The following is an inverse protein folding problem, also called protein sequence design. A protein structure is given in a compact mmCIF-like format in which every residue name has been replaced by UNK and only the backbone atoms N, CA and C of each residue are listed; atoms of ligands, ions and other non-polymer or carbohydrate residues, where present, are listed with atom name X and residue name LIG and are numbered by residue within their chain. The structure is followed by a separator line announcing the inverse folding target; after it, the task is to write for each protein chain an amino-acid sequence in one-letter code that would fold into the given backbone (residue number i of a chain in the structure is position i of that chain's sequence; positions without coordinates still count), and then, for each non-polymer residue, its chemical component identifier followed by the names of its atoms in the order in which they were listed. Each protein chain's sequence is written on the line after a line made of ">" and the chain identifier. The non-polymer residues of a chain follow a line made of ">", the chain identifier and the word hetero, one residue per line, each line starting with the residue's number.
data_IF_441736730750
#
_entry.id   IF_441736730750
#
_cell.length_a   1.000
_cell.length_b   1.000
_cell.length_c   1.000
_cell.angle_alpha   90.00
_cell.angle_beta   90.00
_cell.angle_gamma   90.00
#
_symmetry.space_group_name_H-M   'P 1'
#
loop_
_entity.id
_entity.type
_entity.pdbx_description
1 polymer ?
#
# COMPACT_ATOMS: atom_id res chain seq x y z
N UNK A 1 -18.85 2.58 -3.40
CA UNK A 1 -18.02 3.75 -4.13
C UNK A 1 -17.26 3.11 -5.29
N UNK A 2 -16.98 1.69 -5.68
CA UNK A 2 -16.66 0.88 -6.67
C UNK A 2 -17.29 1.17 -8.04
N UNK A 3 -18.44 2.01 -7.57
CA UNK A 3 -19.38 2.12 -9.10
C UNK A 3 -19.83 3.37 -9.40
N UNK A 4 -19.14 4.84 -8.57
CA UNK A 4 -18.91 6.11 -9.09
C UNK A 4 -18.09 6.25 -10.16
N UNK A 5 -16.72 5.58 -10.07
CA UNK A 5 -15.67 5.74 -10.42
C UNK A 5 -15.72 4.98 -12.12
N UNK A 6 -16.69 4.43 -12.85
CA UNK A 6 -17.23 3.70 -14.13
C UNK A 6 -17.69 4.91 -14.85
N UNK A 7 -19.04 5.57 -13.62
CA UNK A 7 -19.69 6.69 -14.46
C UNK A 7 -19.02 7.49 -14.42
N UNK A 8 -17.93 7.78 -13.72
CA UNK A 8 -17.81 9.35 -14.01
C UNK A 8 -16.20 9.08 -15.25
N UNK A 9 -16.01 7.44 -15.47
CA UNK A 9 -15.30 7.78 -16.58
C UNK A 9 -16.08 7.66 -17.73
N UNK A 10 -17.17 6.83 -17.97
CA UNK A 10 -18.40 7.25 -19.26
C UNK A 10 -18.66 8.73 -19.38
N UNK A 11 -18.72 9.52 -18.58
CA UNK A 11 -18.78 10.65 -18.22
C UNK A 11 -17.46 11.99 -19.20
N UNK A 12 -16.67 11.08 -18.68
CA UNK A 12 -15.38 11.53 -19.01
C UNK A 12 -15.42 11.54 -20.59
N UNK A 13 -15.22 10.37 -21.36
CA UNK A 13 -15.21 9.67 -22.18
C UNK A 13 -16.01 10.32 -23.36
N UNK A 14 -17.38 10.39 -22.65
CA UNK A 14 -18.55 11.42 -23.43
C UNK A 14 -17.94 12.37 -24.02
N UNK A 15 -17.66 13.41 -22.74
CA UNK A 15 -17.13 15.11 -22.96
C UNK A 15 -15.77 15.11 -23.85
N UNK A 16 -14.89 14.01 -23.97
CA UNK A 16 -13.65 13.93 -24.73
C UNK A 16 -14.33 13.89 -26.09
N UNK A 17 -15.11 13.79 -26.58
CA UNK A 17 -16.25 13.36 -27.76
C UNK A 17 -16.60 15.11 -28.43
N UNK A 18 -16.96 15.86 -27.30
CA UNK A 18 -17.37 17.35 -27.88
C UNK A 18 -16.23 17.87 -28.64
N UNK A 19 -15.97 17.62 -29.94
CA UNK A 19 -14.88 18.41 -31.20
C UNK A 19 -15.14 20.20 -31.19
N UNK A 20 -15.34 20.61 -29.73
CA UNK A 20 -15.38 22.34 -29.72
C UNK A 20 -14.51 23.04 -29.29
N UNK A 21 -13.56 22.54 -28.42
CA UNK A 21 -12.40 23.00 -27.91
C UNK A 21 -11.25 23.09 -28.52
N UNK A 22 -10.21 24.31 -28.54
CA UNK A 22 -8.59 24.54 -29.09
C UNK A 22 -7.70 23.24 -28.56
N UNK A 23 -7.28 23.19 -29.65
CA UNK A 23 -6.27 22.28 -29.81
C UNK A 23 -5.48 21.39 -29.31
N UNK A 24 -4.66 22.45 -28.26
CA UNK A 24 -4.10 22.89 -26.45
C UNK A 24 -4.64 21.42 -25.78
N UNK A 25 -6.34 21.98 -25.58
CA UNK A 25 -7.10 21.34 -24.51
C UNK A 25 -7.07 19.76 -24.71
N UNK A 26 -7.47 19.43 -26.30
CA UNK A 26 -7.95 18.13 -26.65
C UNK A 26 -6.61 17.02 -26.98
N UNK A 27 -5.49 17.67 -26.68
CA UNK A 27 -3.93 16.71 -26.33
C UNK A 27 -4.03 16.30 -25.30
N UNK A 28 -4.29 17.59 -24.23
CA UNK A 28 -3.90 17.17 -22.92
C UNK A 28 -5.38 16.58 -22.20
N UNK A 29 -7.12 16.89 -22.77
CA UNK A 29 -7.92 15.55 -22.36
C UNK A 29 -7.43 13.80 -22.51
N UNK A 30 -6.51 13.83 -24.03
CA UNK A 30 -6.23 12.87 -24.27
C UNK A 30 -5.14 11.98 -23.77
N UNK A 31 -4.15 12.77 -23.03
CA UNK A 31 -3.27 12.49 -22.03
C UNK A 31 -3.67 11.80 -20.70
N UNK A 32 -4.81 13.01 -20.18
CA UNK A 32 -5.83 12.56 -18.95
C UNK A 32 -6.76 11.27 -19.29
N UNK A 33 -6.97 10.78 -20.48
CA UNK A 33 -7.65 10.08 -20.88
C UNK A 33 -7.02 8.66 -21.07
N UNK A 34 -5.87 8.75 -21.32
CA UNK A 34 -4.62 7.27 -21.20
C UNK A 34 -4.33 7.19 -20.19
N UNK A 35 -4.14 8.35 -18.82
CA UNK A 35 -3.11 7.40 -17.79
C UNK A 35 -4.40 7.44 -16.62
N UNK A 36 -6.03 7.55 -17.18
CA UNK A 36 -6.96 7.32 -15.97
C UNK A 36 -7.45 5.56 -15.89
N UNK A 37 -7.23 4.87 -17.29
CA UNK A 37 -7.76 3.36 -16.65
C UNK A 37 -6.63 2.68 -16.09
N UNK A 38 -5.39 2.61 -16.24
CA UNK A 38 -4.30 2.17 -15.02
C UNK A 38 -4.16 2.74 -13.87
N UNK A 39 -4.78 4.22 -13.67
CA UNK A 39 -4.60 4.95 -12.63
C UNK A 39 -5.93 4.13 -11.53
N UNK A 40 -6.92 4.24 -12.06
CA UNK A 40 -8.56 3.26 -11.83
C UNK A 40 -8.21 1.74 -11.89
N UNK A 41 -7.67 0.97 -12.39
CA UNK A 41 -7.04 -0.19 -11.86
C UNK A 41 -6.21 -0.65 -10.12
N UNK A 42 -4.58 0.52 -10.59
CA UNK A 42 -4.82 0.51 -9.20
C UNK A 42 -4.78 0.87 -8.23
N UNK A 43 -6.28 1.88 -7.98
CA UNK A 43 -7.26 2.18 -7.02
C UNK A 43 -7.97 0.95 -6.61
N UNK A 44 -8.17 0.18 -7.46
CA UNK A 44 -9.63 -1.12 -7.32
C UNK A 44 -8.69 -1.89 -6.95
N UNK A 45 -7.02 -2.58 -7.34
CA UNK A 45 -6.05 -3.18 -6.89
C UNK A 45 -5.97 -2.95 -4.82
N UNK A 46 -5.42 -1.51 -4.64
CA UNK A 46 -5.22 -1.08 -3.58
C UNK A 46 -6.85 -1.17 -2.32
N UNK A 47 -7.77 -1.26 -2.85
CA UNK A 47 -9.29 -0.87 -2.24
C UNK A 47 -9.84 -2.51 -2.15
N UNK A 48 -9.38 -3.61 -3.04
CA UNK A 48 -10.60 -5.04 -2.88
C UNK A 48 -8.97 -5.87 -2.35
N UNK A 49 -7.99 -5.68 -2.54
CA UNK A 49 -6.97 -6.42 -2.34
C UNK A 49 -6.38 -6.03 -0.81
N UNK A 50 -6.04 -7.22 0.21
CA UNK A 50 -5.64 -6.94 1.40
C UNK A 50 -4.01 -6.82 1.35
N UNK A 51 -3.45 -6.53 2.08
CA UNK A 51 -1.57 -6.41 1.98
C UNK A 51 -1.37 -8.27 1.78
N UNK A 52 -1.43 -8.91 2.47
CA UNK A 52 -1.53 -10.30 2.54
C UNK A 52 -1.73 -10.86 0.55
N UNK A 53 -2.93 -10.47 0.30
CA UNK A 53 -3.26 -10.97 -0.95
C UNK A 53 -2.65 -10.66 -1.72
N UNK A 54 -1.82 -9.23 -2.04
CA UNK A 54 -0.79 -8.78 -2.72
C UNK A 54 0.43 -9.53 -2.85
N UNK A 55 1.03 -10.07 -1.59
CA UNK A 55 2.09 -10.92 -1.30
C UNK A 55 2.40 -11.80 -1.77
N UNK A 56 0.50 -12.60 -1.43
CA UNK A 56 0.53 -13.77 -2.58
C UNK A 56 0.72 -14.01 -4.02
N UNK A 57 0.17 -12.50 -4.33
CA UNK A 57 -0.10 -12.78 -5.80
C UNK A 57 1.80 -12.50 -5.81
N UNK A 58 2.01 -11.77 -5.91
CA UNK A 58 3.76 -11.45 -6.07
C UNK A 58 4.68 -13.15 -5.75
N UNK A 59 3.78 -13.81 -4.63
CA UNK A 59 4.00 -15.31 -4.93
C UNK A 59 4.26 -16.24 -6.07
N UNK A 60 3.36 -15.86 -7.14
CA UNK A 60 2.65 -16.93 -8.06
C UNK A 60 3.47 -16.27 -9.25
N UNK A 61 3.98 -14.93 -8.91
CA UNK A 61 5.17 -14.60 -10.34
C UNK A 61 6.20 -14.85 -9.67
N UNK A 62 6.61 -15.97 -8.83
CA UNK A 62 7.90 -16.70 -8.84
C UNK A 62 9.03 -15.64 -8.21
N UNK A 63 8.60 -14.78 -7.27
CA UNK A 63 10.00 -14.27 -6.37
C UNK A 63 10.02 -14.85 -5.52
N UNK A 64 11.27 -14.65 -5.30
CA UNK A 64 12.16 -15.55 -4.27
C UNK A 64 11.54 -15.52 -3.03
N UNK A 65 11.08 -16.62 -1.92
CA UNK A 65 10.41 -16.47 -1.07
C UNK A 65 11.07 -16.02 0.23
N UNK A 66 12.21 -15.63 0.73
CA UNK A 66 12.86 -14.76 1.45
C UNK A 66 12.27 -13.90 0.96
N UNK A 67 12.13 -12.71 -0.07
CA UNK A 67 11.86 -11.83 -0.25
C UNK A 67 10.13 -11.41 0.18
N UNK A 68 8.88 -12.62 0.00
CA UNK A 68 8.11 -12.49 0.24
C UNK A 68 7.50 -12.72 1.84
N UNK A 69 8.31 -13.95 2.86
CA UNK A 69 8.37 -13.56 3.51
C UNK A 69 8.82 -12.54 4.63
N UNK A 70 10.05 -11.32 4.31
CA UNK A 70 10.18 -10.34 4.59
C UNK A 70 8.94 -9.06 4.39
N UNK A 71 8.54 -9.02 3.48
CA UNK A 71 7.41 -8.40 3.11
C UNK A 71 6.39 -8.29 4.01
N UNK A 72 5.92 -9.91 3.96
CA UNK A 72 4.80 -10.28 5.07
C UNK A 72 5.00 -9.89 6.38
N UNK A 73 6.03 -10.02 6.51
CA UNK A 73 6.52 -9.65 8.17
C UNK A 73 6.71 -7.99 8.24
N UNK A 74 6.66 -7.33 7.80
CA UNK A 74 6.89 -5.79 7.65
C UNK A 74 5.25 -5.49 7.34
N UNK A 75 4.49 -5.99 6.02
CA UNK A 75 3.24 -5.76 6.81
C UNK A 75 2.20 -5.84 7.72
N UNK A 76 2.71 -6.82 8.34
CA UNK A 76 2.37 -7.35 9.73
C UNK A 76 2.81 -6.08 10.93
N UNK A 77 4.75 -5.72 10.78
CA UNK A 77 4.32 -5.02 11.79
C UNK A 77 4.37 -3.23 11.85
N UNK A 78 3.94 -2.77 10.30
CA UNK A 78 3.94 -1.51 10.18
C UNK A 78 2.57 -0.90 11.03
N UNK A 79 1.86 -1.71 11.47
CA UNK A 79 0.27 -1.28 11.88
C UNK A 79 0.95 -1.09 13.90
N UNK A 80 1.54 -2.28 14.03
CA UNK A 80 2.52 -1.84 15.52
C UNK A 80 3.24 -0.56 15.45
N UNK A 81 4.26 -0.45 14.39
CA UNK A 81 5.28 0.62 14.60
C UNK A 81 4.03 1.97 14.50
N UNK A 82 3.10 2.05 13.70
CA UNK A 82 2.14 2.66 14.05
C UNK A 82 1.41 2.97 15.39
N UNK A 83 1.48 2.16 16.27
CA UNK A 83 0.49 1.78 17.54
C UNK A 83 2.10 2.65 18.78
N UNK A 84 3.16 1.79 18.10
CA UNK A 84 4.31 2.58 19.20
C UNK A 84 4.46 4.18 18.91
N UNK A 85 4.30 4.67 17.74
CA UNK A 85 4.47 5.84 17.46
C UNK A 85 3.63 7.01 18.26
N UNK A 86 2.19 6.60 17.95
CA UNK A 86 1.67 7.03 19.03
C UNK A 86 1.15 7.00 20.42
N UNK A 87 1.70 5.88 20.90
CA UNK A 87 2.06 5.80 22.29
C UNK A 87 2.95 6.69 22.72
N UNK A 88 4.36 6.40 22.27
CA UNK A 88 5.67 7.74 22.16
C UNK A 88 5.13 8.86 22.35
N UNK A 89 4.38 9.39 21.33
CA UNK A 89 3.79 10.68 20.94
C UNK A 89 2.52 11.21 22.47
N UNK A 90 1.87 10.41 22.77
CA UNK A 90 1.24 10.28 24.01
C UNK A 90 2.18 10.61 25.10
N UNK A 91 3.15 9.73 25.24
CA UNK A 91 4.22 9.95 26.75
C UNK A 91 4.85 11.29 26.58
N UNK A 92 5.07 11.73 25.26
CA UNK A 92 5.97 12.89 25.24
C UNK A 92 4.70 14.22 25.43
N UNK A 93 4.05 14.04 25.16
CA UNK A 93 2.50 15.01 25.54
C UNK A 93 3.01 15.01 26.90
N UNK A 94 2.60 14.16 27.61
CA UNK A 94 2.23 13.85 28.82
C UNK A 94 3.67 14.54 29.71
N UNK A 95 4.96 14.53 29.33
CA UNK A 95 5.99 15.04 29.38
C UNK A 95 6.45 16.06 29.67
N UNK A 96 5.29 16.83 29.17
CA UNK A 96 5.37 18.50 29.00
C UNK A 96 6.36 19.02 28.00
N UNK A 97 6.87 17.78 26.90
CA UNK A 97 7.89 18.54 25.87
C UNK A 97 6.87 18.50 24.78
N UNK A 98 6.54 19.91 24.40
CA UNK A 98 6.36 20.55 23.45
C UNK A 98 4.14 20.31 23.87
N UNK A 99 3.66 20.94 24.42
CA UNK A 99 2.57 21.07 24.55
C UNK A 99 1.67 21.93 23.58
N UNK A 100 2.38 22.44 22.52
CA UNK A 100 2.26 23.07 21.73
C UNK A 100 2.94 22.95 20.52
N UNK A 101 1.90 22.66 19.21
CA UNK A 101 2.28 22.51 17.77
C UNK A 101 3.30 23.64 17.27
N UNK A 102 3.75 24.86 17.95
CA UNK A 102 4.60 26.08 17.27
C UNK A 102 6.03 25.50 17.83
N UNK A 103 5.85 25.07 19.05
CA UNK A 103 7.65 24.73 19.24
C UNK A 103 8.15 23.34 18.83
N UNK A 104 7.35 22.81 18.46
CA UNK A 104 7.69 21.41 17.60
C UNK A 104 8.62 22.09 16.03
N UNK A 105 7.92 23.04 15.69
CA UNK A 105 8.69 24.39 14.74
C UNK A 105 9.64 24.77 15.00
N UNK A 106 9.46 25.44 16.14
CA UNK A 106 10.88 26.31 16.49
C UNK A 106 12.17 25.43 16.80
N UNK A 107 12.07 23.89 17.30
CA UNK A 107 13.12 23.33 17.15
C UNK A 107 13.07 21.55 16.96
N UNK A 108 13.18 21.55 15.70
CA UNK A 108 12.40 20.40 14.83
C UNK A 108 13.49 19.31 15.07
N UNK A 109 15.10 19.64 15.40
CA UNK A 109 15.79 18.73 15.47
C UNK A 109 15.84 18.01 16.95
N UNK A 110 15.47 18.64 17.68
CA UNK A 110 15.61 18.26 18.85
C UNK A 110 14.28 17.37 19.24
N UNK A 111 13.34 17.71 18.33
CA UNK A 111 12.19 16.92 18.43
C UNK A 111 12.07 15.39 17.81
N UNK A 112 12.88 15.65 16.77
CA UNK A 112 13.04 14.32 16.18
C UNK A 112 14.25 13.21 16.83
N UNK A 113 15.01 13.98 18.00
CA UNK A 113 15.97 13.23 18.68
C UNK A 113 15.15 12.13 19.58
N UNK A 114 14.29 12.70 20.48
CA UNK A 114 13.33 12.50 21.40
C UNK A 114 12.31 11.65 20.90
N UNK A 115 11.79 11.70 19.71
CA UNK A 115 11.02 10.89 19.01
C UNK A 115 11.88 9.78 18.25
N UNK A 116 12.79 9.74 17.75
CA UNK A 116 13.10 8.86 17.07
C UNK A 116 14.05 7.71 17.77
N UNK A 117 14.90 8.19 19.45
CA UNK A 117 15.68 7.39 19.68
C UNK A 117 14.75 6.29 20.36
N UNK A 118 13.56 6.46 21.08
CA UNK A 118 12.78 5.72 21.94
C UNK A 118 12.02 4.77 20.93
N UNK A 119 11.55 5.27 19.27
CA UNK A 119 10.83 4.65 18.42
C UNK A 119 12.10 3.65 18.20
N UNK A 120 13.13 3.81 17.48
CA UNK A 120 14.36 2.97 17.25
C UNK A 120 14.58 2.08 18.47
N UNK A 121 14.68 2.48 19.70
CA UNK A 121 14.83 1.36 20.92
C UNK A 121 13.80 0.47 21.12
N UNK A 122 12.69 0.45 20.64
CA UNK A 122 10.90 -0.30 20.55
C UNK A 122 11.42 -1.40 19.29
N UNK A 123 11.51 -0.85 18.45
CA UNK A 123 11.67 -1.07 16.86
C UNK A 123 13.02 -2.92 17.19
N UNK A 124 14.30 -2.26 18.01
CA UNK A 124 15.64 -3.11 18.50
C UNK A 124 15.03 -4.06 19.01
N UNK A 125 14.21 -3.76 20.02
CA UNK A 125 13.76 -4.65 21.03
C UNK A 125 12.93 -6.03 20.58
N UNK A 126 11.69 -5.30 19.80
CA UNK A 126 10.37 -5.87 19.15
C UNK A 126 11.77 -6.82 17.83
N UNK A 127 12.72 -6.76 17.37
CA UNK A 127 13.10 -6.95 16.30
C UNK A 127 13.86 -8.55 16.92
N UNK A 128 14.56 -8.13 17.88
CA UNK A 128 15.11 -9.33 19.16
C UNK A 128 14.63 -10.18 19.57
N UNK A 129 13.44 -9.74 20.15
CA UNK A 129 12.05 -10.76 20.49
C UNK A 129 11.78 -12.05 19.18
N UNK A 130 11.63 -11.20 18.06
CA UNK A 130 11.44 -11.96 16.76
C UNK A 130 12.63 -12.47 16.37
N UNK A 131 13.70 -12.62 16.27
CA UNK A 131 14.60 -13.18 16.45
C UNK A 131 14.96 -14.48 17.55
N UNK A 132 14.82 -14.10 18.72
CA UNK A 132 14.75 -15.10 19.63
C UNK A 132 14.04 -16.34 19.65
N UNK A 133 12.42 -15.52 19.19
CA UNK A 133 11.36 -16.24 18.69
C UNK A 133 11.29 -17.39 17.49
N UNK A 134 12.36 -16.80 16.81
CA UNK A 134 12.33 -17.17 15.39
C UNK A 134 13.84 -18.49 15.55
N UNK A 135 14.65 -18.45 16.59
CA UNK A 135 15.54 -19.26 16.60
C UNK A 135 15.00 -20.42 17.86
N UNK A 136 14.03 -20.33 18.64
CA UNK A 136 13.33 -21.08 19.81
C UNK A 136 12.46 -21.90 18.67
N UNK A 137 11.99 -21.26 17.44
CA UNK A 137 10.49 -22.32 16.57
C UNK A 137 11.62 -22.89 15.52
N UNK A 138 12.76 -22.86 15.84
CA UNK A 138 13.68 -23.78 14.95
C UNK A 138 13.27 -22.84 13.32
N UNK A 139 12.96 -21.90 12.90
CA UNK A 139 13.15 -20.99 11.30
C UNK A 139 14.16 -21.44 11.31
N UNK A 140 15.69 -20.88 11.89
CA UNK A 140 16.71 -21.35 11.26
C UNK A 140 17.09 -23.02 10.77
N UNK A 141 16.54 -23.88 11.46
CA UNK A 141 16.65 -25.20 11.21
C UNK A 141 15.76 -25.45 9.68
N UNK A 142 16.27 -25.48 8.46
CA UNK A 142 15.67 -25.66 7.05
C UNK A 142 15.12 -26.37 7.02
N UNK A 143 13.46 -26.71 7.40
CA UNK A 143 12.68 -27.30 6.42
C UNK A 143 11.23 -26.49 5.74
N UNK A 144 11.30 -27.38 4.63
CA UNK A 144 10.83 -26.03 3.56
C UNK A 144 9.02 -25.81 5.09
N UNK A 145 8.85 -24.59 5.22
CA UNK A 145 7.75 -24.25 5.99
C UNK A 145 5.99 -24.27 5.09
N UNK A 146 5.22 -25.45 4.85
CA UNK A 146 4.20 -25.35 3.93
C UNK A 146 3.81 -24.35 3.71
N UNK A 147 3.24 -23.91 3.08
CA UNK A 147 2.71 -22.54 2.51
C UNK A 147 0.65 -22.89 3.12
N UNK A 148 0.65 -21.57 4.04
CA UNK A 148 -0.94 -21.94 5.01
C UNK A 148 -1.47 -21.38 3.84
N UNK A 149 -1.06 -20.33 3.22
CA UNK A 149 -2.58 -19.47 2.52
C UNK A 149 -2.58 -20.25 1.06
N UNK A 150 -3.36 -21.02 1.11
CA UNK A 150 -4.03 -21.21 -0.61
C UNK A 150 -5.30 -20.05 -0.96
N UNK A 151 -5.12 -19.21 -1.72
CA UNK A 151 -5.78 -18.58 -2.47
C UNK A 151 -6.37 -18.74 -3.68
N UNK A 152 -7.72 -18.88 -3.70
CA UNK A 152 -8.28 -19.80 -4.74
C UNK A 152 -8.54 -18.42 -5.55
N UNK A 153 -8.65 -18.73 -7.30
CA UNK A 153 -9.10 -17.83 -7.84
C UNK A 153 -10.39 -17.88 -8.06
N UNK A 154 -11.00 -16.43 -8.03
CA UNK A 154 -12.30 -16.29 -7.76
C UNK A 154 -12.72 -16.19 -9.33
N UNK A 155 -14.27 -16.57 -9.57
CA UNK A 155 -14.55 -16.46 -10.71
C UNK A 155 -14.51 -14.46 -11.23
N UNK A 156 -14.73 -14.25 -10.01
CA UNK A 156 -14.70 -12.58 -9.92
C UNK A 156 -13.95 -12.09 -10.21
N UNK A 157 -12.19 -12.75 -10.38
CA UNK A 157 -11.35 -12.15 -10.95
C UNK A 157 -11.00 -11.98 -12.38
N UNK A 158 -11.93 -13.58 -12.83
CA UNK A 158 -11.57 -13.63 -14.27
C UNK A 158 -12.53 -12.27 -14.66
N UNK A 159 -14.06 -12.67 -14.53
CA UNK A 159 -14.80 -11.22 -15.08
C UNK A 159 -14.20 -9.96 -15.14
N UNK A 160 -13.48 -9.41 -13.70
CA UNK A 160 -12.46 -7.97 -13.83
C UNK A 160 -11.74 -7.96 -14.93
N UNK A 161 -10.72 -8.88 -15.07
CA UNK A 161 -9.77 -9.23 -16.30
C UNK A 161 -9.75 -9.08 -17.24
N UNK A 162 -11.11 -9.83 -17.52
CA UNK A 162 -11.90 -9.63 -19.04
C UNK A 162 -12.29 -8.18 -19.57
N UNK A 163 -13.03 -7.44 -18.26
CA UNK A 163 -13.28 -6.15 -18.67
C UNK A 163 -12.56 -5.49 -19.14
N UNK A 164 -11.24 -5.46 -17.98
CA UNK A 164 -10.11 -4.56 -17.97
C UNK A 164 -9.34 -4.96 -19.64
N UNK A 165 -9.02 -5.86 -20.09
CA UNK A 165 -8.50 -5.94 -21.44
C UNK A 165 -9.72 -5.88 -22.39
N UNK A 166 -11.07 -6.12 -22.56
CA UNK A 166 -11.79 -5.08 -23.26
C UNK A 166 -12.29 -3.96 -23.41
N UNK A 167 -11.51 -3.21 -22.45
CA UNK A 167 -11.72 -1.55 -22.20
C UNK A 167 -9.91 -1.06 -22.42
N UNK A 168 -8.80 -1.39 -22.13
CA UNK A 168 -7.38 -1.86 -22.86
C UNK A 168 -8.23 -2.02 -24.60
N UNK A 169 -8.44 -2.74 -25.44
CA UNK A 169 -8.69 -3.01 -26.78
C UNK A 169 -9.73 -1.76 -27.06
N UNK A 170 -10.38 -1.37 -26.30
CA UNK A 170 -11.65 -0.17 -27.39
C UNK A 170 -11.09 0.95 -26.75
N UNK A 171 -9.99 1.15 -26.10
CA UNK A 171 -9.24 2.55 -26.29
C UNK A 171 -8.27 2.49 -26.89
N UNK A 172 -7.74 1.35 -27.77
CA UNK A 172 -7.19 1.25 -29.00
C UNK A 172 -6.94 1.25 -29.96
N UNK A 173 -8.34 1.01 -30.11
CA UNK A 173 -8.98 0.41 -31.46
C UNK A 173 -9.79 2.18 -32.15
#
# INVERSE_FOLDING_TARGET
>A
MAIMSPIAYSIFCLLSYITFLPAWLTHLLLVLTYTWPPLLAGHLLLMTTSGYELIHGLRKWHLPEVFLLTLGVMFRFLPAIKQDARTICASLKVRGIFLRKRDVVCKPLQYMEFFLVPLMMSLLRTAQELTVASLTKGLAVSTKSPAYIRSSWTVLDWSLCLCCLGFLILVRL
#
